data_IF_440017258421
#
_entry.id   IF_440017258421
#
_cell.length_a   1.000
_cell.length_b   1.000
_cell.length_c   1.000
_cell.angle_alpha   90.00
_cell.angle_beta   90.00
_cell.angle_gamma   90.00
#
_symmetry.space_group_name_H-M   'P 1'
#
loop_
_entity.id
_entity.type
_entity.pdbx_description
1 polymer ?
#
# COMPACT_ATOMS: atom_id res chain seq x y z
N UNK A 1 -31.35 -34.20 -38.35
CA UNK A 1 -30.86 -32.66 -38.34
C UNK A 1 -30.11 -32.67 -37.15
N UNK A 2 -29.31 -33.10 -36.29
CA UNK A 2 -27.91 -32.11 -37.09
C UNK A 2 -27.88 -30.76 -36.87
N UNK A 3 -26.98 -30.48 -35.97
CA UNK A 3 -26.31 -28.98 -35.60
C UNK A 3 -26.88 -27.99 -34.74
N UNK A 4 -27.20 -27.96 -33.61
CA UNK A 4 -27.39 -26.82 -32.27
C UNK A 4 -26.91 -26.85 -31.35
N UNK A 5 -25.73 -27.88 -31.13
CA UNK A 5 -25.47 -27.82 -29.82
C UNK A 5 -23.75 -27.42 -29.71
N UNK A 6 -22.93 -26.71 -30.09
CA UNK A 6 -21.92 -26.20 -30.12
C UNK A 6 -21.28 -24.26 -30.12
N UNK A 7 -22.28 -23.85 -29.86
CA UNK A 7 -22.00 -22.85 -29.80
C UNK A 7 -22.06 -21.65 -28.14
N UNK A 8 -22.45 -22.89 -27.28
CA UNK A 8 -22.49 -22.26 -25.83
C UNK A 8 -21.33 -22.32 -25.31
N UNK A 9 -20.30 -23.01 -25.33
CA UNK A 9 -18.71 -23.52 -25.11
C UNK A 9 -17.75 -22.89 -25.80
N UNK A 10 -18.05 -22.12 -26.31
CA UNK A 10 -17.12 -21.27 -26.83
C UNK A 10 -16.92 -19.60 -26.82
N UNK A 11 -18.11 -19.43 -25.93
CA UNK A 11 -17.87 -17.95 -25.26
C UNK A 11 -17.61 -17.93 -23.83
N UNK A 12 -17.64 -18.85 -23.15
CA UNK A 12 -17.03 -19.14 -21.83
C UNK A 12 -15.91 -18.97 -21.30
N UNK A 13 -15.11 -19.76 -22.46
CA UNK A 13 -13.36 -19.76 -22.96
C UNK A 13 -12.69 -18.40 -22.99
N UNK A 14 -14.26 -17.56 -23.55
CA UNK A 14 -13.43 -16.16 -24.35
C UNK A 14 -13.22 -15.20 -23.12
N UNK A 15 -14.05 -15.51 -21.72
CA UNK A 15 -14.26 -14.90 -20.82
C UNK A 15 -13.15 -14.82 -19.44
N UNK A 16 -12.65 -15.71 -19.73
CA UNK A 16 -11.35 -16.81 -18.93
C UNK A 16 -10.33 -15.73 -19.35
N UNK A 17 -9.96 -15.41 -20.62
CA UNK A 17 -8.44 -15.03 -21.12
C UNK A 17 -8.28 -13.02 -20.12
N UNK A 18 -9.62 -12.52 -19.78
CA UNK A 18 -9.23 -11.12 -19.15
C UNK A 18 -9.15 -10.69 -17.68
N UNK A 19 -8.91 -12.09 -17.09
CA UNK A 19 -8.79 -12.07 -15.60
C UNK A 19 -7.20 -12.36 -15.40
N UNK A 20 -6.23 -12.40 -16.24
CA UNK A 20 -4.60 -12.66 -16.57
C UNK A 20 -4.10 -11.55 -16.79
N UNK A 21 -4.41 -10.19 -16.97
CA UNK A 21 -3.56 -8.92 -17.58
C UNK A 21 -3.63 -7.99 -15.82
N UNK A 22 -2.77 -9.42 -14.80
CA UNK A 22 -2.54 -8.05 -13.86
C UNK A 22 -1.86 -7.57 -14.17
N UNK A 23 -2.07 -6.13 -13.85
CA UNK A 23 -0.88 -5.07 -13.97
C UNK A 23 0.33 -5.51 -13.53
N UNK A 24 1.76 -5.58 -13.99
CA UNK A 24 2.97 -6.11 -13.43
C UNK A 24 3.70 -4.90 -12.70
N UNK A 25 3.62 -4.85 -11.56
CA UNK A 25 4.00 -3.87 -10.55
C UNK A 25 5.12 -2.81 -10.99
N UNK A 26 5.04 -2.17 -11.83
CA UNK A 26 6.57 -1.10 -11.72
C UNK A 26 7.20 -0.53 -10.55
N UNK A 27 8.46 -0.05 -10.96
CA UNK A 27 9.46 0.34 -9.51
C UNK A 27 9.03 1.76 -9.38
N UNK A 28 8.85 1.89 -8.20
CA UNK A 28 7.86 3.39 -7.80
C UNK A 28 6.98 2.83 -6.65
N UNK A 29 5.81 3.69 -6.76
CA UNK A 29 4.56 3.69 -6.28
C UNK A 29 3.52 2.88 -6.99
N UNK A 30 2.80 1.93 -6.77
CA UNK A 30 1.47 1.65 -7.53
C UNK A 30 0.57 1.34 -6.40
N UNK A 31 -1.10 2.12 -6.98
CA UNK A 31 -2.06 1.82 -6.70
C UNK A 31 -2.60 0.39 -6.07
N UNK A 32 -3.08 0.09 -5.38
CA UNK A 32 -4.05 -0.77 -5.20
C UNK A 32 -5.48 -0.76 -4.77
N UNK A 33 -6.06 -1.34 -5.30
CA UNK A 33 -7.35 -1.65 -4.02
C UNK A 33 -7.63 -1.96 -2.71
N UNK A 34 -8.59 -1.90 -1.71
CA UNK A 34 -8.40 -2.50 -0.97
C UNK A 34 -9.01 -4.25 -1.09
N UNK A 35 -9.60 -4.39 -2.18
CA UNK A 35 -9.71 -5.93 -2.07
C UNK A 35 -8.52 -6.25 -2.81
N UNK A 36 -7.55 -5.75 -3.44
CA UNK A 36 -6.20 -6.38 -3.98
C UNK A 36 -5.20 -6.67 -3.09
N UNK A 37 -4.97 -5.64 -2.03
CA UNK A 37 -4.52 -5.38 -0.75
C UNK A 37 -4.82 -6.57 0.28
N UNK A 38 -6.23 -6.62 0.29
CA UNK A 38 -6.42 -7.67 0.84
C UNK A 38 -6.40 -9.20 0.38
N UNK A 39 -6.19 -9.70 -1.43
CA UNK A 39 -5.55 -10.81 -1.32
C UNK A 39 -4.06 -11.00 -1.67
N UNK A 40 -3.41 -9.91 -1.47
CA UNK A 40 -2.00 -9.76 -1.38
C UNK A 40 -1.96 -10.41 0.01
N UNK A 41 -2.26 -10.06 0.77
CA UNK A 41 -2.54 -9.96 2.22
C UNK A 41 -2.69 -11.53 2.21
N UNK A 42 -3.69 -12.11 1.77
CA UNK A 42 -4.47 -13.65 2.06
C UNK A 42 -3.57 -14.55 1.43
N UNK A 43 -2.80 -14.09 0.97
CA UNK A 43 -1.26 -15.01 -0.20
C UNK A 43 -0.29 -14.89 0.18
N UNK A 44 -0.20 -14.82 1.53
CA UNK A 44 1.37 -14.02 2.57
C UNK A 44 2.53 -13.64 1.25
N UNK A 45 1.77 -12.91 0.43
CA UNK A 45 2.67 -11.96 0.20
C UNK A 45 3.46 -11.09 1.05
N UNK A 46 5.02 -10.72 0.55
CA UNK A 46 5.65 -9.55 1.56
C UNK A 46 5.87 -8.25 0.33
N UNK A 47 5.92 -7.66 0.70
CA UNK A 47 6.26 -6.22 -0.07
C UNK A 47 5.73 -5.15 0.80
N UNK A 48 6.33 -3.86 0.42
CA UNK A 48 6.27 -2.35 1.00
C UNK A 48 5.12 -1.67 0.71
N UNK A 49 4.13 -0.71 1.68
CA UNK A 49 3.07 -0.74 1.96
C UNK A 49 3.13 0.13 2.43
N UNK A 50 2.29 1.60 1.63
CA UNK A 50 1.92 2.77 2.15
C UNK A 50 0.42 3.07 2.32
N UNK A 51 -0.07 3.11 3.65
CA UNK A 51 -1.53 3.49 3.54
C UNK A 51 -1.87 4.38 4.33
N UNK A 52 -2.75 5.68 3.99
CA UNK A 52 -3.22 6.63 4.77
C UNK A 52 -4.85 7.14 4.36
N UNK A 53 -5.27 8.02 4.74
CA UNK A 53 -6.78 8.20 4.44
C UNK A 53 -6.56 9.47 4.41
N UNK A 54 -6.92 10.29 3.16
CA UNK A 54 -7.14 11.48 2.84
C UNK A 54 -7.79 12.14 1.32
N UNK A 55 -8.14 13.06 1.06
CA UNK A 55 -9.06 13.31 -0.06
C UNK A 55 -7.88 13.02 -1.25
N UNK A 56 -8.86 13.25 -2.22
CA UNK A 56 -7.44 12.88 -3.35
C UNK A 56 -7.01 13.69 -4.21
N UNK A 57 -7.53 15.59 -3.46
CA UNK A 57 -6.95 16.42 -4.01
C UNK A 57 -6.37 16.72 -3.12
N UNK A 58 -5.91 16.61 -1.54
CA UNK A 58 -5.08 16.68 -0.84
C UNK A 58 -4.02 16.04 -0.57
N UNK A 59 -3.93 14.29 -1.27
CA UNK A 59 -2.90 13.95 -2.15
C UNK A 59 -2.23 14.13 -3.04
N UNK A 60 -3.24 14.67 -3.70
CA UNK A 60 -2.51 15.68 -5.23
C UNK A 60 -1.78 16.66 -4.65
N UNK A 61 -2.02 17.76 -4.14
CA UNK A 61 -1.72 19.05 -3.84
C UNK A 61 -0.24 18.57 -2.86
N UNK A 62 -0.81 17.67 -1.91
CA UNK A 62 0.95 17.35 -0.57
C UNK A 62 2.06 16.59 -1.66
N UNK A 63 1.70 16.65 -2.82
CA UNK A 63 3.08 15.61 -3.87
C UNK A 63 3.50 14.56 -3.15
N UNK A 64 2.79 13.68 -2.22
CA UNK A 64 2.65 12.54 -1.11
C UNK A 64 3.02 11.11 -1.99
N UNK A 65 1.98 11.05 -2.88
CA UNK A 65 2.38 9.72 -4.08
C UNK A 65 3.35 9.93 -4.68
N UNK A 66 4.14 11.25 -5.56
CA UNK A 66 5.30 11.37 -6.42
C UNK A 66 6.34 11.37 -5.19
N UNK A 67 6.53 11.90 -4.09
CA UNK A 67 7.66 11.87 -3.13
C UNK A 67 7.71 10.50 -2.63
N UNK A 68 7.46 9.67 -2.33
CA UNK A 68 7.50 8.10 -2.19
C UNK A 68 7.66 7.36 -3.38
N UNK A 69 7.36 7.96 -4.82
CA UNK A 69 7.65 7.05 -6.04
C UNK A 69 9.15 7.29 -6.11
N UNK A 70 9.38 8.68 -5.82
CA UNK A 70 11.01 9.33 -6.28
C UNK A 70 11.83 8.27 -5.55
N UNK A 71 11.64 8.45 -4.36
CA UNK A 71 12.27 7.86 -3.04
C UNK A 71 12.54 6.33 -3.01
N UNK A 72 11.63 5.29 -4.13
CA UNK A 72 11.22 4.45 -4.35
C UNK A 72 11.99 3.95 -5.44
N UNK A 73 11.99 4.90 -6.40
CA UNK A 73 12.81 4.78 -7.90
C UNK A 73 14.36 4.85 -7.42
N UNK A 74 14.64 5.68 -6.77
CA UNK A 74 16.61 5.94 -6.18
C UNK A 74 16.75 4.65 -6.18
N UNK A 75 16.24 3.50 -5.71
CA UNK A 75 16.33 2.53 -4.50
C UNK A 75 16.01 1.61 -5.45
N UNK A 76 15.68 1.26 -6.67
CA UNK A 76 14.82 0.51 -7.43
C UNK A 76 13.84 -0.50 -6.78
N UNK A 77 13.16 0.16 -5.76
CA UNK A 77 11.97 -0.62 -4.93
C UNK A 77 10.80 -0.57 -5.07
N UNK A 78 10.07 -1.10 -5.36
CA UNK A 78 8.41 -1.36 -5.84
C UNK A 78 7.74 -1.30 -4.27
N UNK A 79 6.58 -0.52 -4.19
CA UNK A 79 5.96 -0.13 -3.02
C UNK A 79 4.25 -0.56 -3.52
N UNK A 80 3.63 -0.58 -2.81
CA UNK A 80 2.21 -0.55 -3.09
C UNK A 80 1.06 0.64 -1.96
N UNK A 81 0.36 1.53 -2.55
CA UNK A 81 -0.18 2.40 -1.46
C UNK A 81 -2.07 2.19 -2.06
N UNK A 82 -2.76 2.14 -0.61
CA UNK A 82 -4.11 2.50 -0.73
C UNK A 82 -4.56 3.67 0.13
N UNK A 83 -5.36 4.45 -0.48
CA UNK A 83 -6.06 5.36 0.10
C UNK A 83 -7.34 4.96 0.60
N UNK A 84 -7.56 4.96 2.03
CA UNK A 84 -8.95 5.11 2.81
C UNK A 84 -9.80 5.69 2.90
N UNK A 85 -9.42 6.78 2.02
CA UNK A 85 -10.70 7.85 1.96
C UNK A 85 -12.07 7.42 1.93
N UNK A 86 -13.11 7.35 2.51
CA UNK A 86 -14.61 7.01 2.60
C UNK A 86 -14.96 5.43 3.26
N UNK A 87 -13.54 4.76 3.78
CA UNK A 87 -13.84 3.86 4.74
C UNK A 87 -14.01 3.91 6.19
N UNK A 88 -14.84 2.86 6.43
CA UNK A 88 -15.19 2.84 7.82
C UNK A 88 -14.35 2.57 8.77
N UNK A 89 -14.30 3.25 9.69
CA UNK A 89 -13.38 2.57 11.44
C UNK A 89 -14.09 1.34 11.47
N UNK A 90 -15.01 0.91 11.75
CA UNK A 90 -15.22 -0.79 11.93
C UNK A 90 -14.27 -1.29 10.58
N UNK A 91 -14.16 -1.32 9.44
CA UNK A 91 -13.77 -2.05 8.41
C UNK A 91 -11.89 -1.84 8.93
N UNK A 92 -11.85 -0.02 8.68
CA UNK A 92 -10.05 -0.35 9.17
C UNK A 92 -9.83 -0.93 10.39
N UNK A 93 -10.33 -1.33 11.32
CA UNK A 93 -10.02 -1.52 12.85
C UNK A 93 -10.00 -3.38 12.68
N UNK A 94 -11.07 -3.96 11.63
CA UNK A 94 -11.08 -5.28 11.16
C UNK A 94 -10.03 -5.99 10.49
N UNK A 95 -9.55 -4.73 9.91
CA UNK A 95 -8.03 -4.72 8.69
C UNK A 95 -7.16 -4.70 9.82
N UNK A 96 -7.13 -4.29 10.33
CA UNK A 96 -5.54 -4.07 11.62
C UNK A 96 -5.67 -5.08 12.39
N UNK A 97 -6.80 -5.42 12.85
CA UNK A 97 -6.92 -6.63 13.75
C UNK A 97 -6.46 -7.66 13.12
N UNK A 98 -7.19 -8.22 11.91
CA UNK A 98 -6.60 -9.48 11.26
C UNK A 98 -5.44 -9.60 10.93
N UNK A 99 -4.12 -8.78 10.25
CA UNK A 99 -3.74 -8.83 9.66
C UNK A 99 -2.06 -8.26 10.40
N UNK A 100 -2.67 -7.80 11.81
CA UNK A 100 -1.37 -7.83 12.92
C UNK A 100 -1.37 -8.75 13.49
N UNK A 101 0.01 -9.34 13.84
CA UNK A 101 0.07 -10.88 14.09
C UNK A 101 0.00 -10.91 15.83
N UNK A 102 -0.82 -11.67 15.98
CA UNK A 102 -1.27 -12.07 18.08
C UNK A 102 -0.13 -12.17 18.65
N UNK A 103 1.45 -12.27 18.07
CA UNK A 103 2.00 -12.48 18.67
C UNK A 103 3.50 -10.97 18.83
N UNK A 104 2.62 -10.14 17.94
CA UNK A 104 2.87 -8.14 17.62
C UNK A 104 3.13 -7.88 19.45
N UNK A 105 4.23 -7.18 19.72
CA UNK A 105 4.65 -6.70 20.64
C UNK A 105 4.42 -4.94 20.39
N UNK A 106 3.61 -4.47 20.11
CA UNK A 106 3.07 -3.42 19.69
C UNK A 106 1.63 -3.10 19.58
N UNK A 107 1.39 -1.64 18.99
CA UNK A 107 -0.12 -1.73 18.89
C UNK A 107 -0.50 -1.92 17.48
N UNK A 108 -2.24 -2.35 17.29
CA UNK A 108 -2.79 -2.87 16.55
C UNK A 108 -1.93 -2.19 15.07
N UNK A 109 -2.09 -2.53 13.62
CA UNK A 109 -1.91 -1.72 12.93
C UNK A 109 -3.34 -0.80 12.48
N UNK A 110 -2.33 0.71 12.76
CA UNK A 110 -3.73 1.51 12.18
C UNK A 110 -3.74 1.63 10.60
N UNK A 111 -4.67 1.52 9.42
CA UNK A 111 -4.20 1.47 8.51
C UNK A 111 -4.30 3.21 8.03
N UNK A 112 -5.33 3.81 8.54
CA UNK A 112 -4.95 5.65 7.99
C UNK A 112 -3.96 6.76 8.97
N UNK A 113 -3.27 5.78 9.40
CA UNK A 113 -2.64 6.63 10.62
C UNK A 113 -1.04 6.28 10.29
N UNK A 114 -0.55 4.97 10.14
CA UNK A 114 0.82 4.48 10.36
C UNK A 114 1.28 4.53 9.28
N UNK A 115 1.04 4.46 7.72
CA UNK A 115 1.90 5.29 7.00
C UNK A 115 2.28 4.43 6.05
N UNK A 116 3.52 4.17 6.25
CA UNK A 116 4.54 3.60 5.34
C UNK A 116 5.09 1.75 7.08
N UNK A 117 4.66 0.72 6.15
CA UNK A 117 4.96 -0.38 7.07
C UNK A 117 5.52 -1.34 5.74
N UNK A 118 5.89 -2.41 6.55
CA UNK A 118 6.21 -3.76 5.88
C UNK A 118 5.36 -4.53 6.26
N UNK A 119 4.94 -5.30 5.00
CA UNK A 119 4.48 -6.99 4.80
C UNK A 119 5.19 -7.67 4.76
N UNK A 120 5.19 -8.84 5.61
CA UNK A 120 5.94 -9.93 5.49
C UNK A 120 4.86 -11.04 5.73
N UNK A 121 5.08 -12.34 5.03
CA UNK A 121 4.03 -13.55 4.87
C UNK A 121 2.81 -13.63 5.12
N UNK A 122 2.32 -11.83 4.32
CA UNK A 122 0.50 -11.21 4.14
C UNK A 122 0.28 -10.90 5.87
N UNK A 123 1.42 -10.46 6.69
CA UNK A 123 1.53 -9.78 7.87
C UNK A 123 2.35 -8.69 7.98
N UNK A 124 1.42 -7.29 8.71
CA UNK A 124 1.94 -6.07 8.97
C UNK A 124 3.16 -6.18 10.12
N UNK A 125 4.25 -5.76 9.74
CA UNK A 125 5.92 -5.87 10.44
C UNK A 125 5.90 -4.55 11.23
N UNK A 126 6.66 -4.82 12.33
CA UNK A 126 7.10 -3.93 12.86
C UNK A 126 7.84 -2.82 12.84
N UNK A 127 7.85 -1.81 11.14
CA UNK A 127 8.61 -0.58 11.16
C UNK A 127 9.15 -0.37 12.54
N UNK A 128 10.85 -0.25 12.40
CA UNK A 128 11.69 0.06 13.51
C UNK A 128 12.01 1.51 13.26
N UNK A 129 11.19 1.99 12.14
CA UNK A 129 11.05 3.87 12.52
C UNK A 129 9.50 3.98 11.76
N UNK A 130 8.38 4.68 12.46
CA UNK A 130 7.49 4.93 12.25
C UNK A 130 7.28 5.76 11.19
N UNK A 131 6.36 5.87 9.95
CA UNK A 131 6.36 7.34 9.07
C UNK A 131 5.39 7.47 9.31
N UNK A 132 4.31 8.04 9.84
CA UNK A 132 2.80 8.26 10.59
C UNK A 132 2.15 9.02 9.72
N UNK A 133 1.27 8.50 8.89
CA UNK A 133 0.46 9.47 7.34
C UNK A 133 -0.85 9.89 7.77
N UNK A 134 -1.03 10.66 8.71
CA UNK A 134 -2.57 10.77 9.45
C UNK A 134 -3.03 12.01 8.68
N UNK A 135 -3.77 12.16 8.34
CA UNK A 135 -5.07 12.79 7.61
C UNK A 135 -4.39 14.15 7.73
N UNK A 136 -4.10 14.56 9.06
CA UNK A 136 -4.11 16.04 9.43
C UNK A 136 -2.56 16.37 8.56
N UNK A 137 -2.26 15.29 8.96
CA UNK A 137 -0.60 15.78 7.86
C UNK A 137 -0.31 16.24 6.54
N UNK A 138 -1.31 15.47 6.01
CA UNK A 138 -1.54 15.26 4.37
C UNK A 138 -2.30 17.06 4.11
N UNK A 139 -3.11 16.95 4.77
CA UNK A 139 -4.66 18.03 5.00
C UNK A 139 -3.48 19.49 5.42
N UNK A 140 -3.28 19.10 6.56
CA UNK A 140 -2.26 20.37 6.72
C UNK A 140 -0.93 20.60 5.62
N UNK A 141 -0.39 19.83 5.40
CA UNK A 141 0.74 19.87 4.31
C UNK A 141 -0.08 20.56 2.33
N UNK A 142 -0.95 19.72 1.97
CA UNK A 142 -1.89 20.04 1.16
C UNK A 142 -2.31 21.59 1.26
N UNK A 143 -2.35 22.38 1.74
CA UNK A 143 -3.27 23.47 2.41
C UNK A 143 -1.89 24.85 2.50
N UNK A 144 -0.66 24.21 2.76
CA UNK A 144 0.64 25.35 3.55
C UNK A 144 -0.03 25.49 4.60
N UNK A 145 -0.59 25.09 5.82
CA UNK A 145 -0.96 25.52 6.76
C UNK A 145 0.28 25.52 7.68
N UNK A 146 0.27 26.66 8.69
CA UNK A 146 1.68 27.09 9.63
C UNK A 146 1.89 25.72 10.63
N UNK A 147 3.23 25.48 10.67
CA UNK A 147 3.45 23.84 11.01
C UNK A 147 3.40 23.24 10.38
N UNK A 148 3.17 22.62 9.31
CA UNK A 148 3.52 21.74 7.92
C UNK A 148 4.35 22.00 6.91
N UNK A 149 5.34 21.00 6.39
CA UNK A 149 6.00 21.99 5.10
C UNK A 149 4.51 21.95 4.12
N UNK A 150 5.17 22.40 2.74
CA UNK A 150 4.22 22.84 2.04
C UNK A 150 3.93 21.58 0.69
N UNK A 151 4.66 20.62 0.88
CA UNK A 151 4.78 19.70 -0.13
C UNK A 151 5.62 18.25 0.84
N UNK A 152 5.40 16.90 0.66
CA UNK A 152 6.19 15.88 1.09
C UNK A 152 7.61 15.75 0.31
N UNK A 153 8.09 16.61 -0.80
CA UNK A 153 8.68 16.61 -1.61
C UNK A 153 9.89 17.46 0.04
N UNK A 154 9.71 18.06 0.75
CA UNK A 154 10.29 18.78 1.76
C UNK A 154 10.43 17.62 2.91
N UNK A 155 9.72 16.22 2.90
CA UNK A 155 10.25 15.17 3.36
C UNK A 155 10.52 13.92 3.26
N UNK A 156 11.75 14.60 2.41
CA UNK A 156 12.03 13.01 1.57
C UNK A 156 13.10 12.59 2.49
N UNK A 157 13.61 13.41 3.52
CA UNK A 157 14.97 12.68 4.19
C UNK A 157 14.18 11.82 5.21
N UNK A 158 13.22 11.90 5.58
CA UNK A 158 12.04 11.09 6.21
C UNK A 158 11.52 9.95 5.42
N UNK A 159 11.05 10.42 4.14
CA UNK A 159 10.80 9.07 3.62
C UNK A 159 11.55 8.29 3.29
N UNK A 160 12.91 8.70 2.78
CA UNK A 160 14.34 7.72 2.73
C UNK A 160 14.13 7.14 3.38
N UNK A 161 14.71 7.74 4.54
CA UNK A 161 14.95 7.18 6.06
C UNK A 161 14.00 6.23 6.44
N UNK A 162 12.68 6.65 6.41
CA UNK A 162 11.37 5.70 6.62
C UNK A 162 11.81 4.04 5.46
N UNK A 163 12.00 4.37 4.36
CA UNK A 163 12.10 3.49 3.60
C UNK A 163 13.17 2.64 3.67
N UNK A 164 13.87 3.24 4.10
CA UNK A 164 15.45 2.73 4.68
C UNK A 164 15.88 1.39 5.68
N UNK A 165 15.23 1.93 6.89
CA UNK A 165 14.45 1.32 7.96
C UNK A 165 13.68 0.14 7.64
N UNK A 166 12.70 0.32 6.76
CA UNK A 166 12.16 -0.88 6.70
C UNK A 166 12.72 -2.37 5.93
N UNK A 167 13.57 -1.60 4.46
CA UNK A 167 14.42 -2.40 3.81
C UNK A 167 15.30 -3.50 4.41
N UNK A 168 16.11 -2.45 5.61
CA UNK A 168 17.24 -3.14 6.46
C UNK A 168 16.54 -4.23 7.65
N UNK A 169 15.32 -3.99 7.70
CA UNK A 169 14.42 -4.61 8.21
C UNK A 169 14.19 -6.04 7.62
N UNK A 170 13.80 -5.81 6.59
CA UNK A 170 13.56 -6.42 5.76
C UNK A 170 14.71 -8.01 5.64
N UNK A 171 16.28 -7.21 5.38
CA UNK A 171 17.07 -7.85 4.88
C UNK A 171 17.75 -8.61 6.84
N UNK A 172 17.70 -7.92 7.72
CA UNK A 172 18.29 -8.51 8.99
C UNK A 172 17.36 -9.78 9.31
N UNK A 173 15.95 -9.81 8.54
CA UNK A 173 15.18 -10.99 8.94
C UNK A 173 14.76 -11.63 8.15
N UNK A 174 15.88 -11.92 7.00
CA UNK A 174 15.27 -12.62 5.99
C UNK A 174 14.18 -12.19 5.32
N UNK A 175 13.79 -11.52 5.00
CA UNK A 175 12.05 -11.93 4.60
C UNK A 175 13.01 -11.10 2.76
N UNK A 176 12.11 -12.04 2.03
CA UNK A 176 11.84 -11.78 0.38
C UNK A 176 11.33 -10.86 0.24
N UNK A 177 11.31 -9.90 -0.65
CA UNK A 177 10.06 -9.39 -1.18
C UNK A 177 9.44 -9.34 -2.38
N UNK A 178 8.15 -9.94 -2.71
CA UNK A 178 7.50 -10.48 -3.71
C UNK A 178 6.46 -9.25 -4.13
N UNK A 179 6.37 -8.96 -5.16
CA UNK A 179 5.76 -8.10 -5.58
C UNK A 179 4.61 -8.75 -7.13
#
# INVERSE_FOLDING_TARGET
MRKRIWSSLVLLSLLLVLSACGNKAEVGMNQISLKDLEGKLDNDESFLLVTFSASEEDVEKSELVEAFDKSLKKDEQTAFYVNFDGESQDTLDQLGEKYTPSDYKGDVWEPKDDGLVLIADGAVMKNPRETLLSQSLIEGTANGDDGYETSFMEYMDDIDAGIASALDFAEQNNIELSY
#
